data_IF_893866337496
#
_entry.id   IF_893866337496
#
_cell.length_a   1.000
_cell.length_b   1.000
_cell.length_c   1.000
_cell.angle_alpha   90.00
_cell.angle_beta   90.00
_cell.angle_gamma   90.00
#
_symmetry.space_group_name_H-M   'P 1'
#
loop_
_entity.id
_entity.type
_entity.pdbx_description
1 polymer ?
#
# COMPACT_ATOMS: atom_id res chain seq x y z
N UNK A 1 -2.65 17.07 -24.76
CA UNK A 1 -2.24 17.15 -23.23
C UNK A 1 -0.94 17.22 -23.01
N UNK A 2 -0.06 18.33 -22.31
CA UNK A 2 0.82 18.74 -22.39
C UNK A 2 1.86 17.59 -22.19
N UNK A 3 3.55 18.59 -22.94
CA UNK A 3 5.02 17.77 -22.89
C UNK A 3 5.52 18.44 -21.58
N UNK A 4 4.94 18.70 -20.14
CA UNK A 4 5.17 19.25 -19.52
C UNK A 4 6.03 18.68 -18.15
N UNK A 5 5.25 16.85 -18.00
CA UNK A 5 5.97 16.43 -17.37
C UNK A 5 7.48 15.64 -17.92
N UNK A 6 7.65 15.83 -19.27
CA UNK A 6 8.91 15.49 -19.61
C UNK A 6 9.61 16.08 -19.40
N UNK A 7 9.32 17.72 -19.21
CA UNK A 7 10.95 18.41 -18.95
C UNK A 7 11.57 18.06 -17.84
N UNK A 8 10.32 17.94 -16.66
CA UNK A 8 10.62 17.43 -15.24
C UNK A 8 11.41 16.35 -15.13
N UNK A 9 11.70 15.34 -16.04
CA UNK A 9 12.05 13.88 -16.02
C UNK A 9 13.56 13.82 -16.29
N UNK A 10 14.29 15.20 -17.09
CA UNK A 10 15.43 14.97 -17.60
C UNK A 10 16.56 16.03 -17.05
N UNK A 11 16.77 15.73 -15.85
CA UNK A 11 17.85 16.19 -15.08
C UNK A 11 18.00 15.07 -13.81
N UNK A 12 18.92 14.01 -14.08
CA UNK A 12 19.70 13.21 -13.24
C UNK A 12 20.56 12.41 -13.74
N UNK A 13 22.03 12.18 -13.65
CA UNK A 13 22.34 10.89 -13.65
C UNK A 13 23.76 10.89 -14.39
N UNK A 14 24.40 11.45 -14.71
CA UNK A 14 25.90 11.59 -15.10
C UNK A 14 26.90 10.92 -13.67
N UNK A 15 27.00 9.65 -13.27
CA UNK A 15 27.61 8.89 -12.08
C UNK A 15 28.87 8.38 -13.08
N UNK A 16 29.97 9.35 -13.40
CA UNK A 16 31.31 8.64 -13.20
C UNK A 16 31.77 8.18 -12.43
N UNK A 17 31.95 6.65 -12.80
CA UNK A 17 32.37 5.73 -12.40
C UNK A 17 34.56 5.86 -12.04
N UNK A 18 35.26 6.75 -11.50
CA UNK A 18 36.17 7.13 -11.29
C UNK A 18 36.67 6.71 -9.64
N UNK A 19 37.47 5.95 -10.30
CA UNK A 19 38.54 4.82 -9.07
C UNK A 19 37.96 4.95 -8.09
N UNK A 20 37.61 4.42 -6.74
CA UNK A 20 37.55 4.94 -5.22
C UNK A 20 38.66 4.62 -4.23
N UNK A 21 39.46 5.45 -4.14
CA UNK A 21 41.16 5.41 -3.76
C UNK A 21 40.21 5.38 -2.25
N UNK A 22 40.82 4.57 -1.23
CA UNK A 22 39.98 5.09 0.46
C UNK A 22 40.73 5.92 0.82
N UNK A 23 39.35 6.88 0.65
CA UNK A 23 40.33 7.68 1.67
C UNK A 23 39.62 7.89 3.19
N UNK A 24 40.75 8.17 3.62
CA UNK A 24 39.93 7.83 5.37
C UNK A 24 38.58 8.80 5.68
N UNK A 25 37.51 7.74 5.77
CA UNK A 25 36.52 8.52 6.02
C UNK A 25 36.68 9.84 6.97
N UNK A 26 35.69 11.22 6.41
CA UNK A 26 35.25 12.05 7.23
C UNK A 26 35.96 11.81 8.86
N UNK A 27 36.69 11.94 9.48
CA UNK A 27 36.55 11.66 10.84
C UNK A 27 35.21 12.36 11.40
N UNK A 28 34.33 11.45 12.09
CA UNK A 28 33.03 12.09 12.37
C UNK A 28 33.65 13.00 13.96
N UNK A 29 32.91 13.71 15.04
CA UNK A 29 33.29 13.44 15.75
C UNK A 29 32.90 12.67 16.66
N UNK A 30 33.34 12.50 17.95
CA UNK A 30 32.75 11.34 19.32
C UNK A 30 31.20 11.47 19.47
N UNK A 31 31.00 13.08 19.13
CA UNK A 31 29.24 12.74 19.45
C UNK A 31 28.85 12.74 18.03
N UNK A 32 28.94 12.76 17.14
CA UNK A 32 28.38 12.26 16.33
C UNK A 32 27.95 10.96 15.48
N UNK A 33 29.08 10.09 16.00
CA UNK A 33 29.31 8.80 15.93
C UNK A 33 28.58 8.02 16.90
N UNK A 34 28.60 8.76 18.44
CA UNK A 34 27.16 7.86 18.72
C UNK A 34 26.38 8.30 18.59
N UNK A 35 25.42 9.32 18.32
CA UNK A 35 24.09 9.34 17.33
C UNK A 35 23.90 8.76 16.78
N UNK A 36 25.17 8.32 15.34
CA UNK A 36 24.81 7.54 14.49
C UNK A 36 24.59 6.16 15.45
N UNK A 37 25.31 5.68 15.83
CA UNK A 37 25.37 4.46 16.50
C UNK A 37 24.24 4.10 17.05
N UNK A 38 23.34 5.36 17.80
CA UNK A 38 22.18 4.96 18.67
C UNK A 38 20.94 4.93 16.96
N UNK A 39 21.19 5.80 16.44
CA UNK A 39 20.52 5.65 15.18
C UNK A 39 20.14 4.10 14.35
N UNK A 40 21.38 3.70 14.19
CA UNK A 40 21.54 2.75 13.80
C UNK A 40 21.04 1.50 14.31
N UNK A 41 20.94 1.12 15.90
CA UNK A 41 20.21 0.40 16.94
C UNK A 41 18.89 0.72 16.87
N UNK A 42 18.18 1.79 16.68
CA UNK A 42 17.06 2.08 16.93
C UNK A 42 16.52 1.43 14.84
N UNK A 43 17.21 1.86 14.15
CA UNK A 43 17.12 1.39 12.83
C UNK A 43 16.78 -0.09 13.07
N UNK A 44 17.57 -0.95 13.46
CA UNK A 44 17.55 -2.73 13.40
C UNK A 44 16.45 -2.86 14.47
N UNK A 45 16.15 -1.97 15.13
CA UNK A 45 15.08 -2.57 16.64
C UNK A 45 13.84 -2.18 15.59
N UNK A 46 13.56 -1.72 14.34
CA UNK A 46 12.44 -1.61 13.56
C UNK A 46 11.51 -0.15 14.57
N UNK A 47 12.29 0.95 15.04
CA UNK A 47 11.45 1.98 15.77
C UNK A 47 11.51 3.01 15.25
N UNK A 48 10.64 3.24 14.21
CA UNK A 48 10.20 4.38 13.14
C UNK A 48 10.48 5.71 13.76
N UNK A 49 9.70 5.82 14.94
CA UNK A 49 9.62 7.26 15.65
C UNK A 49 10.84 7.53 16.49
N UNK A 50 11.53 6.60 17.03
CA UNK A 50 13.03 6.43 17.49
C UNK A 50 13.85 6.83 17.05
N UNK A 51 14.13 6.59 16.12
CA UNK A 51 15.07 6.76 14.91
C UNK A 51 14.77 8.39 14.55
N UNK A 52 13.91 8.84 14.53
CA UNK A 52 12.84 10.13 13.77
C UNK A 52 13.58 10.83 14.89
N UNK A 53 12.95 10.52 16.31
CA UNK A 53 13.40 11.54 16.91
C UNK A 53 14.76 11.87 17.69
N UNK A 54 15.19 10.93 17.35
CA UNK A 54 17.10 10.79 17.37
C UNK A 54 17.68 11.74 16.26
N UNK A 55 17.42 11.70 14.98
CA UNK A 55 18.26 11.94 13.72
C UNK A 55 17.38 13.67 14.23
N UNK A 56 16.03 13.84 14.03
CA UNK A 56 15.50 15.33 14.09
C UNK A 56 16.39 16.26 15.41
N UNK A 57 16.49 15.53 16.12
CA UNK A 57 17.28 16.22 17.77
C UNK A 57 18.77 16.34 17.42
N UNK A 58 19.54 16.07 16.37
CA UNK A 58 20.69 15.76 16.27
C UNK A 58 20.39 16.84 14.76
N UNK A 59 19.59 16.38 13.61
CA UNK A 59 19.54 17.86 12.45
C UNK A 59 19.32 18.87 13.07
N UNK A 60 18.95 19.53 14.24
CA UNK A 60 18.65 20.51 14.60
C UNK A 60 19.82 21.91 14.90
N UNK A 61 21.28 20.71 15.30
CA UNK A 61 22.45 21.40 15.71
C UNK A 61 23.13 21.14 14.56
N UNK A 62 22.95 20.68 13.22
CA UNK A 62 23.91 19.73 12.56
C UNK A 62 24.19 21.14 11.23
N UNK A 63 25.26 20.92 10.44
CA UNK A 63 25.68 21.57 9.01
C UNK A 63 25.27 20.91 8.02
N UNK A 64 25.78 21.30 6.80
CA UNK A 64 25.45 20.01 5.54
C UNK A 64 26.67 19.57 5.63
N UNK A 65 27.57 19.86 6.03
CA UNK A 65 29.06 18.76 5.50
C UNK A 65 29.17 18.00 6.87
N UNK A 66 28.34 18.45 7.98
CA UNK A 66 27.98 17.45 9.24
C UNK A 66 27.19 16.25 8.71
N UNK A 67 25.53 16.95 7.85
CA UNK A 67 25.00 16.29 7.45
C UNK A 67 25.86 14.74 6.89
N UNK A 68 26.54 15.39 5.44
CA UNK A 68 26.97 14.58 4.64
C UNK A 68 27.63 13.27 5.27
N UNK A 69 28.81 13.96 6.01
CA UNK A 69 29.39 13.25 7.29
C UNK A 69 29.17 12.24 8.24
N UNK A 70 27.84 12.04 8.57
CA UNK A 70 27.08 11.65 9.30
C UNK A 70 25.88 10.54 8.31
N UNK A 71 25.92 11.23 7.15
CA UNK A 71 24.88 10.00 6.20
C UNK A 71 26.08 8.57 5.54
N UNK A 72 27.25 9.49 5.76
CA UNK A 72 28.45 8.15 5.25
C UNK A 72 28.79 7.54 6.19
N UNK A 73 29.16 7.96 7.43
CA UNK A 73 28.57 6.96 8.64
C UNK A 73 27.51 5.78 8.63
N UNK A 74 26.23 6.73 8.65
CA UNK A 74 25.38 5.45 8.61
C UNK A 74 25.64 4.65 7.43
N UNK A 75 25.74 4.81 6.41
CA UNK A 75 25.92 3.60 4.99
C UNK A 75 26.79 2.95 5.43
N UNK A 76 27.98 3.62 6.53
CA UNK A 76 29.36 2.65 6.32
C UNK A 76 28.75 1.35 7.11
N UNK A 77 27.98 1.53 8.06
CA UNK A 77 27.03 -0.04 8.67
C UNK A 77 25.85 -0.04 8.23
N UNK A 78 25.48 -0.03 7.26
CA UNK A 78 24.26 -0.47 6.54
C UNK A 78 23.14 0.27 6.68
N UNK A 79 22.94 1.49 7.07
CA UNK A 79 21.72 2.19 7.89
C UNK A 79 21.81 3.28 6.48
N UNK A 80 20.13 3.53 6.17
CA UNK A 80 19.58 4.54 5.24
C UNK A 80 20.21 5.84 5.36
N UNK A 81 20.18 6.55 4.58
CA UNK A 81 20.63 7.72 4.77
C UNK A 81 19.71 8.89 6.02
N UNK A 82 20.41 9.70 6.56
CA UNK A 82 19.28 10.46 7.35
C UNK A 82 18.00 11.12 6.51
N UNK A 83 17.97 11.81 5.50
CA UNK A 83 16.82 11.75 4.46
C UNK A 83 15.71 10.55 4.31
N UNK A 84 16.33 9.40 4.24
CA UNK A 84 15.29 8.18 3.67
C UNK A 84 15.03 8.06 4.99
N UNK A 85 15.96 8.13 6.27
CA UNK A 85 15.50 7.33 7.36
C UNK A 85 13.83 7.90 7.75
N UNK A 86 14.59 9.58 7.94
CA UNK A 86 13.37 10.33 8.75
C UNK A 86 11.63 10.33 7.10
N UNK A 87 11.59 10.32 6.20
CA UNK A 87 11.13 10.02 5.08
C UNK A 87 10.60 8.84 5.73
N UNK A 88 10.70 7.81 5.59
CA UNK A 88 10.36 6.16 5.95
C UNK A 88 9.64 6.65 7.34
N UNK A 89 10.14 7.40 8.38
CA UNK A 89 9.31 7.25 9.84
C UNK A 89 8.24 8.48 9.48
N UNK A 90 8.12 9.90 8.52
CA UNK A 90 7.02 10.55 7.86
C UNK A 90 6.15 9.40 7.36
N UNK A 91 6.40 8.59 6.60
CA UNK A 91 5.41 7.87 5.57
C UNK A 91 4.84 6.72 6.59
N UNK A 92 5.79 6.28 7.38
CA UNK A 92 4.84 5.26 8.38
C UNK A 92 3.95 5.79 9.17
N UNK A 93 4.31 7.23 10.24
CA UNK A 93 3.53 8.10 10.79
C UNK A 93 2.39 8.43 9.70
N UNK A 94 2.57 8.89 9.15
CA UNK A 94 1.38 9.43 8.06
C UNK A 94 0.24 8.44 7.14
N UNK A 95 0.97 7.05 7.12
CA UNK A 95 -0.15 5.55 6.92
C UNK A 95 -0.89 5.25 8.43
N UNK A 96 -0.41 5.45 9.11
CA UNK A 96 -0.68 4.96 10.95
C UNK A 96 -1.61 5.96 11.32
N UNK A 97 -1.50 7.18 10.75
CA UNK A 97 -2.41 8.31 11.32
C UNK A 97 -1.64 8.51 12.92
N UNK A 98 -0.05 8.56 13.04
CA UNK A 98 0.22 8.98 14.45
C UNK A 98 1.42 9.90 14.09
N UNK A 99 1.25 11.20 12.82
CA UNK A 99 1.66 12.35 12.52
C UNK A 99 2.04 13.31 13.78
N UNK A 100 0.65 13.29 14.86
CA UNK A 100 1.04 14.04 16.38
C UNK A 100 2.40 13.22 16.83
N UNK A 101 2.49 12.16 16.70
CA UNK A 101 3.21 11.30 17.51
C UNK A 101 4.90 11.67 17.10
N UNK A 102 5.14 12.41 16.10
CA UNK A 102 6.22 12.67 15.41
C UNK A 102 6.66 14.21 15.96
N UNK A 103 8.16 14.46 16.08
CA UNK A 103 8.51 15.53 17.00
C UNK A 103 8.05 16.70 15.65
N UNK A 104 7.98 17.86 16.42
CA UNK A 104 7.61 19.40 15.98
C UNK A 104 9.30 19.36 14.40
N UNK A 105 8.91 19.34 13.43
CA UNK A 105 10.16 18.99 12.56
C UNK A 105 10.93 20.37 12.43
N UNK A 106 12.12 20.68 13.02
CA UNK A 106 13.00 21.75 12.60
C UNK A 106 13.11 22.00 10.90
N UNK A 107 13.45 23.11 10.79
CA UNK A 107 13.57 23.96 9.69
C UNK A 107 14.27 22.88 8.30
N UNK A 108 15.27 22.80 8.91
CA UNK A 108 16.20 21.56 7.99
C UNK A 108 15.66 20.10 8.25
N UNK A 109 14.80 19.71 8.99
CA UNK A 109 14.64 18.32 9.06
C UNK A 109 13.30 18.51 7.93
N UNK A 110 12.34 19.80 7.77
CA UNK A 110 11.60 19.88 6.25
C UNK A 110 12.39 19.74 5.19
N UNK A 111 13.34 19.90 4.93
CA UNK A 111 14.18 20.69 4.04
C UNK A 111 14.42 18.83 3.04
N UNK A 112 14.99 18.08 3.90
CA UNK A 112 15.44 16.80 3.55
C UNK A 112 14.49 16.16 3.35
N UNK A 113 13.28 16.39 4.50
CA UNK A 113 12.34 15.07 4.47
C UNK A 113 11.24 15.47 3.28
N UNK A 114 11.06 17.23 2.75
CA UNK A 114 10.51 17.38 1.59
C UNK A 114 11.21 16.97 0.48
N UNK A 115 12.47 17.24 0.01
CA UNK A 115 13.09 16.51 -0.90
C UNK A 115 13.08 15.02 -1.36
N UNK A 116 13.05 14.20 -0.13
CA UNK A 116 13.42 12.82 -0.44
C UNK A 116 11.99 12.30 -0.72
N UNK A 117 10.48 12.86 -0.28
CA UNK A 117 9.54 12.70 -0.17
C UNK A 117 9.16 12.81 -1.46
N UNK A 118 9.31 14.49 -2.37
CA UNK A 118 9.21 14.34 -3.81
C UNK A 118 9.72 13.65 -4.39
N UNK A 119 10.72 13.13 -4.14
CA UNK A 119 11.58 11.74 -4.85
C UNK A 119 10.94 10.42 -4.89
N UNK A 120 10.16 10.08 -4.17
CA UNK A 120 9.49 9.37 -3.89
C UNK A 120 8.04 9.63 -5.02
N UNK A 121 7.65 10.49 -4.23
CA UNK A 121 6.07 11.04 -5.29
C UNK A 121 6.36 11.13 -7.37
N UNK A 122 7.30 11.61 -7.25
CA UNK A 122 8.09 11.02 -8.77
C UNK A 122 8.15 10.20 -9.17
N UNK A 123 8.97 9.22 -8.43
CA UNK A 123 8.90 7.78 -8.63
C UNK A 123 7.68 7.08 -8.82
N UNK A 124 6.34 7.37 -7.62
CA UNK A 124 5.25 6.68 -8.07
C UNK A 124 4.35 6.88 -9.19
N UNK A 125 4.52 8.40 -9.76
CA UNK A 125 3.77 8.91 -10.56
C UNK A 125 4.62 8.26 -12.15
N UNK A 126 6.05 8.41 -11.71
CA UNK A 126 6.16 7.34 -12.87
C UNK A 126 6.32 6.46 -13.58
N UNK A 127 5.88 5.15 -12.12
CA UNK A 127 5.66 4.20 -12.51
C UNK A 127 3.80 3.75 -12.71
N UNK A 128 3.10 5.04 -12.60
CA UNK A 128 1.91 4.83 -12.99
C UNK A 128 2.19 5.09 -14.96
N UNK A 129 2.37 6.23 -15.09
CA UNK A 129 2.42 6.65 -16.58
C UNK A 129 3.28 5.36 -17.09
N UNK A 130 3.96 4.90 -16.94
CA UNK A 130 5.21 3.80 -17.28
C UNK A 130 4.12 2.71 -17.67
N UNK A 131 2.84 2.36 -17.25
CA UNK A 131 2.49 1.24 -17.28
C UNK A 131 1.27 1.16 -18.55
N UNK A 132 1.44 0.31 -18.90
CA UNK A 132 0.16 -0.27 -20.54
C UNK A 132 -0.98 0.15 -20.37
N UNK A 133 -1.50 0.36 -19.27
CA UNK A 133 -2.95 1.01 -18.66
C UNK A 133 -2.76 2.10 -19.12
N UNK A 134 -2.00 3.23 -19.07
CA UNK A 134 -1.75 4.10 -19.53
C UNK A 134 -1.53 4.54 -20.91
N UNK A 135 -1.00 3.80 -21.57
CA UNK A 135 -1.16 3.78 -23.05
C UNK A 135 -2.45 4.07 -23.38
N UNK A 136 -2.56 3.91 -25.13
CA UNK A 136 -3.40 3.80 -25.75
C UNK A 136 -3.42 3.00 -27.09
N UNK A 137 -3.64 2.49 -27.58
CA UNK A 137 -5.25 1.64 -26.89
C UNK A 137 -4.89 1.30 -25.94
N UNK A 138 -6.18 1.32 -24.65
CA UNK A 138 -6.15 0.11 -23.79
C UNK A 138 -6.27 -1.16 -23.97
N UNK A 139 -5.47 -1.94 -23.07
CA UNK A 139 -5.59 -3.62 -23.28
C UNK A 139 -6.81 -4.20 -23.58
N UNK A 140 -6.59 -4.77 -24.40
CA UNK A 140 -7.97 -5.81 -24.92
C UNK A 140 -7.57 -7.14 -24.40
N UNK A 141 -7.74 -7.68 -23.34
CA UNK A 141 -7.43 -9.06 -23.73
C UNK A 141 -8.82 -10.26 -24.63
N UNK A 142 -8.46 -11.45 -24.32
CA UNK A 142 -9.54 -12.44 -25.22
C UNK A 142 -10.17 -12.73 -24.25
N UNK A 143 -9.84 -13.02 -23.03
CA UNK A 143 -10.28 -14.12 -21.63
C UNK A 143 -10.77 -12.83 -20.93
N UNK A 144 -11.90 -13.55 -19.48
CA UNK A 144 -12.48 -12.39 -18.84
C UNK A 144 -11.25 -12.59 -17.37
N UNK A 145 -10.43 -13.87 -17.17
CA UNK A 145 -9.39 -14.13 -16.33
C UNK A 145 -7.95 -13.11 -16.95
N UNK A 146 -7.78 -12.65 -17.75
CA UNK A 146 -6.88 -11.95 -18.39
C UNK A 146 -7.45 -10.42 -17.80
N UNK A 147 -8.68 -10.14 -18.14
CA UNK A 147 -9.02 -8.74 -17.91
C UNK A 147 -9.47 -8.77 -16.02
N UNK A 148 -9.52 -9.82 -15.44
CA UNK A 148 -9.07 -10.15 -13.77
C UNK A 148 -7.78 -9.04 -13.42
N UNK A 149 -6.59 -9.68 -14.31
CA UNK A 149 -5.16 -9.12 -14.03
C UNK A 149 -4.96 -7.72 -14.51
N UNK A 150 -6.13 -7.07 -15.55
CA UNK A 150 -5.99 -6.05 -16.14
C UNK A 150 -6.76 -4.84 -14.70
N UNK A 151 -7.65 -5.56 -14.47
CA UNK A 151 -8.33 -4.57 -13.32
C UNK A 151 -7.75 -4.59 -12.10
N UNK A 152 -7.06 -6.07 -11.55
CA UNK A 152 -6.40 -5.59 -10.10
C UNK A 152 -5.40 -4.84 -10.49
N UNK A 153 -4.48 -4.59 -11.86
CA UNK A 153 -3.36 -3.88 -11.64
C UNK A 153 -3.71 -2.34 -11.99
N UNK A 154 -5.54 -1.63 -12.77
CA UNK A 154 -5.68 -0.33 -12.41
C UNK A 154 -5.72 -0.34 -10.90
N UNK A 155 -6.24 -0.54 -10.02
CA UNK A 155 -6.41 -0.44 -8.83
C UNK A 155 -5.17 -0.52 -7.78
N UNK A 156 -4.02 -1.41 -8.15
CA UNK A 156 -2.27 -0.64 -7.92
C UNK A 156 -2.28 0.04 -8.42
N UNK A 157 -2.32 0.75 -9.13
CA UNK A 157 -1.65 2.43 -9.57
C UNK A 157 -3.01 3.22 -8.93
N UNK A 158 -4.15 3.01 -8.84
CA UNK A 158 -4.68 3.97 -8.29
C UNK A 158 -4.75 4.17 -7.19
N UNK A 159 -4.09 3.46 -5.79
CA UNK A 159 -3.49 3.26 -4.98
C UNK A 159 -2.10 3.70 -4.44
N UNK A 160 -1.65 3.40 -6.09
CA UNK A 160 -0.04 4.01 -6.10
C UNK A 160 -0.57 6.04 -5.95
N UNK A 161 -1.03 6.45 -6.91
CA UNK A 161 -1.53 7.55 -7.21
C UNK A 161 -2.19 8.62 -6.08
N UNK A 162 -3.26 7.64 -4.96
CA UNK A 162 -3.55 7.96 -3.65
C UNK A 162 -2.06 8.32 -2.40
N UNK A 163 -1.45 6.75 -2.88
CA UNK A 163 -0.34 7.33 -1.84
C UNK A 163 0.31 8.45 -1.78
N UNK A 164 0.61 8.87 -3.25
CA UNK A 164 1.07 10.06 -3.97
C UNK A 164 0.42 11.52 -3.45
N UNK A 165 -0.75 11.31 -3.70
CA UNK A 165 -1.31 12.27 -3.31
C UNK A 165 -1.35 12.70 -1.83
N UNK A 166 -1.70 12.06 -0.78
CA UNK A 166 -1.08 11.27 0.80
C UNK A 166 0.04 12.28 0.67
N UNK A 167 1.22 11.87 0.66
CA UNK A 167 2.56 12.41 0.06
C UNK A 167 2.28 13.80 0.14
N UNK A 168 1.92 14.28 -0.99
CA UNK A 168 1.96 15.88 -1.38
C UNK A 168 1.50 16.48 -0.22
N UNK A 169 0.19 16.24 0.48
CA UNK A 169 -0.46 16.93 1.22
C UNK A 169 0.72 16.81 2.45
N UNK A 170 1.19 16.03 2.80
CA UNK A 170 1.99 15.79 4.04
C UNK A 170 3.18 16.92 3.93
N UNK A 171 4.06 16.66 2.61
CA UNK A 171 4.50 17.74 1.80
C UNK A 171 4.07 19.03 2.39
N UNK A 172 2.92 19.76 1.70
CA UNK A 172 2.33 21.13 2.22
C UNK A 172 1.97 21.01 3.60
N UNK A 173 1.71 20.17 4.36
CA UNK A 173 1.47 20.18 5.79
C UNK A 173 3.26 20.91 6.75
N UNK A 174 4.15 19.89 6.19
CA UNK A 174 5.70 20.22 6.47
C UNK A 174 6.14 21.79 6.44
N UNK A 175 5.68 22.22 4.82
CA UNK A 175 6.27 23.40 4.16
C UNK A 175 5.13 24.40 5.04
N UNK A 176 4.24 24.25 5.50
CA UNK A 176 3.35 25.26 6.21
C UNK A 176 3.65 25.88 7.55
N UNK A 177 4.50 24.54 8.16
CA UNK A 177 5.30 25.01 9.51
C UNK A 177 6.84 25.76 9.34
N UNK A 178 7.64 26.07 8.24
CA UNK A 178 8.22 27.04 7.98
C UNK A 178 8.00 28.71 8.08
N UNK A 179 8.87 29.37 9.00
CA UNK A 179 8.73 30.52 8.62
C UNK A 179 9.38 31.28 7.39
N UNK A 180 8.63 32.68 6.95
CA UNK A 180 9.43 33.29 5.85
C UNK A 180 10.66 33.15 6.05
N UNK A 181 11.45 33.35 6.89
CA UNK A 181 12.57 33.62 6.94
C UNK A 181 13.52 32.13 7.23
N UNK A 182 13.32 31.09 7.23
CA UNK A 182 13.58 29.37 6.80
C UNK A 182 13.25 29.33 5.80
N UNK A 183 11.74 29.90 4.61
CA UNK A 183 12.29 30.03 3.36
C UNK A 183 13.14 30.58 2.59
N UNK A 184 13.51 31.62 3.21
CA UNK A 184 14.71 32.39 2.81
C UNK A 184 15.79 32.22 2.68
N UNK A 185 16.10 30.83 3.87
CA UNK A 185 17.55 30.25 3.28
C UNK A 185 17.87 28.98 2.64
N UNK A 186 16.48 28.79 2.71
CA UNK A 186 16.49 27.51 1.28
C UNK A 186 17.12 28.13 -0.23
N UNK A 187 17.98 26.70 -0.76
CA UNK A 187 18.40 26.83 -2.16
C UNK A 187 17.34 27.38 -2.98
N UNK A 188 17.66 27.31 -4.02
CA UNK A 188 16.74 27.52 -5.44
C UNK A 188 15.59 25.97 -5.73
N UNK A 189 16.62 24.87 -5.66
CA UNK A 189 15.87 23.98 -5.68
C UNK A 189 14.35 23.54 -4.69
N UNK A 190 14.94 23.91 -3.15
CA UNK A 190 14.13 23.53 -2.26
C UNK A 190 13.34 24.64 -2.20
N UNK A 191 13.29 25.54 -2.48
CA UNK A 191 12.27 27.08 -3.35
C UNK A 191 11.32 26.34 -4.18
N UNK A 192 11.99 25.72 -5.12
CA UNK A 192 10.69 25.41 -6.24
C UNK A 192 9.93 24.23 -5.66
N UNK A 193 11.00 23.67 -5.40
CA UNK A 193 9.67 21.70 -4.55
C UNK A 193 8.70 22.25 -3.61
N UNK A 194 8.89 23.35 -3.04
CA UNK A 194 8.04 23.88 -1.74
C UNK A 194 6.97 24.80 -2.39
N UNK A 195 7.31 25.51 -3.68
CA UNK A 195 6.04 26.58 -4.34
C UNK A 195 5.19 25.63 -5.68
N UNK A 196 6.41 24.30 -5.63
CA UNK A 196 5.16 23.65 -7.03
C UNK A 196 4.64 22.27 -6.23
N UNK A 197 4.79 22.21 -4.64
CA UNK A 197 3.78 21.54 -4.09
C UNK A 197 2.39 21.55 -4.26
N UNK A 198 1.61 22.67 -4.96
CA UNK A 198 0.47 22.68 -5.01
C UNK A 198 -0.35 22.28 -6.41
N UNK A 199 0.78 22.60 -7.83
CA UNK A 199 1.05 22.23 -9.04
C UNK A 199 1.18 20.78 -8.98
N UNK A 200 2.04 19.92 -8.12
CA UNK A 200 2.31 18.01 -8.28
C UNK A 200 1.06 17.76 -7.52
N UNK A 201 0.27 18.24 -6.87
CA UNK A 201 -1.22 17.69 -6.09
C UNK A 201 -1.72 18.08 -7.49
N UNK A 202 -2.33 18.80 -7.92
CA UNK A 202 -2.82 19.31 -8.55
C UNK A 202 -2.54 18.01 -10.31
N UNK A 203 -1.57 17.70 -10.62
CA UNK A 203 -1.33 16.64 -11.25
C UNK A 203 -1.25 15.32 -10.92
N UNK A 204 -1.18 14.98 -9.63
CA UNK A 204 -1.35 13.61 -9.01
C UNK A 204 -3.08 13.39 -8.84
N UNK A 205 -3.95 14.72 -8.76
CA UNK A 205 -5.57 14.51 -8.48
C UNK A 205 -5.71 14.33 -9.83
N UNK A 206 -5.19 14.92 -11.20
CA UNK A 206 -5.42 15.01 -12.79
C UNK A 206 -5.17 13.24 -13.23
N UNK A 207 -4.11 12.69 -12.81
CA UNK A 207 -3.30 11.38 -13.17
C UNK A 207 -4.35 10.33 -12.25
N UNK A 208 -4.85 10.70 -10.79
CA UNK A 208 -6.19 9.93 -10.20
C UNK A 208 -7.52 10.10 -11.35
N UNK A 209 -8.07 11.21 -11.66
CA UNK A 209 -8.20 11.01 -12.64
C UNK A 209 -8.77 10.40 -14.04
N UNK A 210 -7.98 10.22 -14.26
CA UNK A 210 -7.63 9.63 -15.45
C UNK A 210 -7.20 8.47 -15.56
N UNK A 211 -6.97 7.49 -14.11
CA UNK A 211 -7.07 6.29 -13.79
C UNK A 211 -8.06 6.07 -13.79
N UNK A 212 -9.14 6.76 -13.24
CA UNK A 212 -10.84 6.57 -12.83
C UNK A 212 -11.42 5.84 -14.09
N UNK A 213 -11.23 7.03 -15.27
CA UNK A 213 -11.40 6.62 -16.58
C UNK A 213 -11.21 5.78 -17.09
N UNK A 214 -10.49 5.57 -16.99
CA UNK A 214 -9.13 4.29 -17.73
C UNK A 214 -10.28 2.68 -17.08
N UNK A 215 -10.19 2.89 -15.81
CA UNK A 215 -10.35 1.55 -15.14
C UNK A 215 -12.07 1.30 -15.41
N UNK A 216 -13.03 2.55 -15.92
CA UNK A 216 -14.40 2.16 -15.78
C UNK A 216 -14.25 1.47 -17.85
N UNK A 217 -12.90 2.44 -18.13
CA UNK A 217 -13.22 2.00 -19.95
C UNK A 217 -13.20 0.57 -19.71
N UNK A 218 -11.99 0.22 -19.25
CA UNK A 218 -11.42 -1.74 -18.83
C UNK A 218 -12.92 -2.49 -18.52
N UNK A 219 -13.65 -2.12 -17.59
CA UNK A 219 -14.71 -2.61 -17.03
C UNK A 219 -16.04 -2.51 -17.80
N UNK A 220 -15.79 -1.69 -18.82
CA UNK A 220 -17.29 -1.30 -19.77
C UNK A 220 -16.81 -2.40 -20.87
N UNK A 221 -15.25 -3.07 -21.25
CA UNK A 221 -14.81 -4.02 -22.24
C UNK A 221 -15.36 -5.26 -21.49
N UNK A 222 -14.92 -5.44 -20.51
CA UNK A 222 -15.06 -6.66 -19.78
C UNK A 222 -16.21 -7.00 -19.26
N UNK A 223 -17.56 -5.90 -19.15
CA UNK A 223 -18.69 -6.44 -19.30
C UNK A 223 -18.82 -6.61 -20.56
N UNK A 224 -19.06 -6.29 -21.68
CA UNK A 224 -19.17 -6.78 -22.92
C UNK A 224 -18.61 -7.85 -23.16
N UNK A 225 -17.42 -7.94 -22.76
CA UNK A 225 -16.86 -10.10 -22.85
C UNK A 225 -18.06 -10.74 -22.53
N UNK A 226 -18.07 -10.29 -20.91
CA UNK A 226 -19.22 -10.92 -20.32
C UNK A 226 -20.42 -11.39 -20.91
N UNK A 227 -20.89 -10.29 -21.14
CA UNK A 227 -21.95 -10.79 -21.85
C UNK A 227 -22.11 -11.68 -23.33
N UNK A 228 -21.18 -11.40 -23.79
CA UNK A 228 -21.01 -12.85 -24.79
C UNK A 228 -20.75 -14.07 -24.54
N UNK A 229 -20.26 -14.17 -23.45
CA UNK A 229 -19.48 -15.34 -22.71
C UNK A 229 -20.93 -16.17 -22.17
N UNK A 230 -21.75 -15.25 -21.55
CA UNK A 230 -23.24 -15.89 -21.14
C UNK A 230 -23.98 -16.35 -21.91
N UNK A 231 -23.78 -15.81 -23.62
CA UNK A 231 -24.70 -16.23 -24.56
C UNK A 231 -24.14 -17.89 -24.69
N UNK A 232 -23.32 -18.16 -24.24
CA UNK A 232 -22.91 -19.44 -24.61
C UNK A 232 -23.81 -20.68 -24.21
N UNK A 233 -24.28 -21.86 -24.98
CA UNK A 233 -25.62 -22.73 -24.05
C UNK A 233 -24.30 -23.86 -23.56
N UNK A 234 -23.26 -23.56 -23.46
CA UNK A 234 -22.42 -24.86 -22.25
C UNK A 234 -21.80 -24.11 -21.07
N UNK A 235 -22.27 -24.50 -20.08
CA UNK A 235 -21.81 -24.23 -18.88
C UNK A 235 -20.04 -24.37 -18.76
N UNK A 236 -18.96 -23.78 -18.97
CA UNK A 236 -17.72 -23.59 -18.67
C UNK A 236 -16.89 -22.32 -17.87
N UNK A 237 -15.91 -22.43 -17.84
CA UNK A 237 -14.98 -21.17 -16.56
C UNK A 237 -15.50 -20.19 -16.97
N UNK A 238 -15.37 -19.70 -18.22
CA UNK A 238 -15.28 -18.34 -18.71
C UNK A 238 -17.04 -17.95 -18.19
N UNK A 239 -18.06 -19.08 -18.71
CA UNK A 239 -19.63 -18.32 -18.77
C UNK A 239 -19.61 -18.16 -17.00
N UNK A 240 -19.12 -18.60 -16.03
CA UNK A 240 -19.13 -19.59 -14.61
C UNK A 240 -18.27 -17.85 -13.73
N UNK A 241 -16.95 -17.60 -14.65
CA UNK A 241 -16.74 -16.26 -14.56
C UNK A 241 -17.34 -15.04 -14.79
N UNK A 242 -18.04 -14.62 -16.27
CA UNK A 242 -19.04 -14.00 -16.99
C UNK A 242 -20.46 -13.42 -15.44
N UNK A 243 -21.02 -14.61 -15.19
CA UNK A 243 -21.76 -14.80 -14.22
C UNK A 243 -21.35 -13.80 -12.88
N UNK A 244 -19.87 -13.71 -12.93
CA UNK A 244 -19.69 -13.16 -11.72
C UNK A 244 -19.28 -11.96 -11.47
N UNK A 245 -18.96 -11.68 -12.97
CA UNK A 245 -18.20 -9.92 -12.92
C UNK A 245 -18.83 -9.19 -13.79
N UNK A 246 -20.27 -9.84 -14.77
CA UNK A 246 -21.07 -8.91 -15.21
C UNK A 246 -22.09 -8.16 -14.38
N UNK A 247 -22.42 -8.41 -13.22
CA UNK A 247 -23.10 -7.38 -12.58
C UNK A 247 -22.16 -6.80 -11.51
N UNK A 248 -20.72 -7.23 -11.22
CA UNK A 248 -20.09 -6.19 -10.59
C UNK A 248 -19.38 -4.77 -11.20
N UNK A 249 -19.13 -5.30 -12.53
CA UNK A 249 -19.13 -4.39 -13.80
C UNK A 249 -19.89 -3.32 -13.31
N UNK A 250 -21.47 -3.82 -13.89
CA UNK A 250 -22.34 -3.14 -14.14
C UNK A 250 -22.85 -2.17 -13.03
N UNK A 251 -23.02 -2.52 -11.74
CA UNK A 251 -22.46 -2.15 -10.59
C UNK A 251 -21.87 -0.71 -10.20
N UNK A 252 -20.83 -0.89 -10.20
CA UNK A 252 -19.50 -0.34 -10.69
C UNK A 252 -19.64 0.75 -11.39
N UNK A 253 -19.98 0.19 -12.54
CA UNK A 253 -19.74 1.88 -13.59
C UNK A 253 -20.84 2.65 -13.34
N UNK A 254 -22.03 2.04 -13.02
CA UNK A 254 -23.23 2.58 -12.73
C UNK A 254 -23.19 3.83 -11.53
N UNK A 255 -22.53 3.42 -10.28
CA UNK A 255 -21.96 3.95 -9.40
C UNK A 255 -21.05 5.32 -9.92
N UNK A 256 -20.18 5.18 -10.22
CA UNK A 256 -18.58 5.75 -11.02
C UNK A 256 -19.72 6.97 -11.95
N UNK A 257 -20.44 6.55 -13.39
CA UNK A 257 -20.73 7.38 -13.94
C UNK A 257 -21.92 8.63 -13.36
N UNK A 258 -22.64 7.78 -12.26
CA UNK A 258 -23.75 8.30 -11.13
C UNK A 258 -23.26 9.43 -10.32
N UNK A 259 -21.88 9.62 -9.98
CA UNK A 259 -21.57 10.01 -9.28
C UNK A 259 -20.57 11.65 -10.04
N UNK A 260 -20.10 11.11 -11.41
CA UNK A 260 -19.40 11.42 -12.13
C UNK A 260 -20.93 12.74 -12.95
N UNK A 261 -21.60 12.24 -13.41
CA UNK A 261 -23.29 13.01 -13.37
C UNK A 261 -23.76 14.12 -12.38
N UNK A 262 -23.73 13.48 -10.91
CA UNK A 262 -23.99 14.10 -9.79
C UNK A 262 -22.70 15.57 -9.94
N UNK A 263 -21.89 15.34 -10.01
CA UNK A 263 -20.32 16.25 -9.68
C UNK A 263 -20.55 17.09 -11.28
N UNK A 264 -21.27 16.75 -12.58
CA UNK A 264 -20.93 17.49 -13.33
C UNK A 264 -19.96 17.12 -14.21
N UNK A 265 -18.45 16.02 -13.94
CA UNK A 265 -17.49 16.22 -14.05
C UNK A 265 -17.74 16.25 -16.12
N UNK A 266 -16.93 16.58 -16.79
CA UNK A 266 -16.10 15.86 -17.80
C UNK A 266 -15.43 15.08 -18.08
N UNK A 267 -16.25 14.23 -18.69
CA UNK A 267 -15.08 13.20 -18.98
C UNK A 267 -14.01 13.31 -20.62
N UNK A 268 -12.80 12.99 -20.22
CA UNK A 268 -11.73 12.67 -21.42
C UNK A 268 -11.86 11.70 -22.20
N UNK A 269 -12.08 10.49 -21.81
CA UNK A 269 -12.09 9.40 -22.65
C UNK A 269 -13.44 9.57 -23.37
N UNK A 270 -13.72 9.28 -24.98
CA UNK A 270 -14.74 9.49 -25.93
C UNK A 270 -15.88 8.64 -25.02
N UNK A 271 -15.60 7.31 -25.41
CA UNK A 271 -16.21 6.20 -24.78
C UNK A 271 -17.26 6.48 -23.74
N UNK A 272 -16.87 7.56 -22.69
CA UNK A 272 -17.71 7.47 -21.34
C UNK A 272 -18.56 8.79 -21.44
N UNK A 273 -18.37 9.39 -22.89
CA UNK A 273 -18.79 10.66 -22.95
C UNK A 273 -20.92 10.41 -23.48
N UNK A 274 -20.92 9.18 -23.93
CA UNK A 274 -22.08 9.05 -24.06
C UNK A 274 -23.35 9.35 -23.10
N UNK A 275 -24.03 10.02 -23.37
CA UNK A 275 -25.31 10.57 -22.01
C UNK A 275 -25.85 9.43 -21.60
N UNK A 276 -26.25 8.26 -22.86
CA UNK A 276 -27.05 7.14 -22.95
C UNK A 276 -26.27 5.84 -21.89
N UNK A 277 -24.75 6.24 -21.39
CA UNK A 277 -23.92 5.00 -20.85
C UNK A 277 -25.04 4.56 -19.48
N UNK A 278 -25.29 5.07 -18.68
CA UNK A 278 -25.63 4.67 -17.64
C UNK A 278 -26.80 3.66 -17.97
N UNK A 279 -27.62 4.42 -18.96
CA UNK A 279 -28.99 3.41 -19.23
C UNK A 279 -28.65 2.30 -20.20
N UNK A 280 -27.64 2.41 -20.92
CA UNK A 280 -27.19 1.43 -21.79
C UNK A 280 -26.38 0.21 -20.48
N UNK A 281 -25.53 0.92 -19.35
CA UNK A 281 -25.19 -0.29 -18.29
C UNK A 281 -26.38 -1.04 -17.25
N UNK A 282 -26.84 -0.05 -17.39
CA UNK A 282 -28.09 -0.63 -16.49
C UNK A 282 -29.11 -1.65 -17.12
N UNK A 283 -29.17 -2.04 -18.66
CA UNK A 283 -30.01 -2.97 -19.80
C UNK A 283 -28.98 -3.78 -20.08
N UNK A 284 -27.71 -4.18 -19.62
CA UNK A 284 -26.91 -4.73 -20.14
C UNK A 284 -26.66 -5.52 -18.51
N UNK A 285 -26.58 -5.06 -17.72
CA UNK A 285 -26.76 -5.67 -16.05
C UNK A 285 -27.88 -6.82 -15.94
N UNK A 286 -29.14 -6.40 -16.96
CA UNK A 286 -30.39 -6.68 -16.32
C UNK A 286 -30.44 -7.89 -17.56
N UNK A 287 -30.25 -7.81 -18.59
CA UNK A 287 -29.60 -9.14 -19.85
C UNK A 287 -28.33 -9.98 -18.94
N UNK A 288 -27.52 -9.58 -18.46
CA UNK A 288 -26.60 -10.56 -17.91
C UNK A 288 -27.76 -11.45 -17.40
N UNK A 289 -28.19 -10.81 -15.97
CA UNK A 289 -28.97 -11.34 -15.02
C UNK A 289 -29.72 -12.46 -15.93
N UNK A 290 -30.28 -12.54 -16.67
CA UNK A 290 -31.37 -13.02 -17.34
C UNK A 290 -31.03 -14.37 -17.77
N UNK A 291 -29.57 -13.88 -19.11
CA UNK A 291 -28.45 -15.03 -19.40
C UNK A 291 -28.08 -15.87 -18.39
N UNK A 292 -27.95 -15.33 -17.68
CA UNK A 292 -27.26 -16.38 -16.16
C UNK A 292 -28.33 -16.94 -15.27
N UNK A 293 -29.42 -16.18 -15.04
CA UNK A 293 -30.11 -16.81 -14.79
C UNK A 293 -29.69 -17.05 -13.05
N UNK A 294 -30.06 -18.50 -12.32
CA UNK A 294 -29.42 -19.00 -11.17
C UNK A 294 -27.58 -18.84 -11.02
N UNK A 295 -26.93 -18.69 -12.46
CA UNK A 295 -25.46 -19.12 -12.34
C UNK A 295 -24.70 -17.77 -11.38
N UNK A 296 -25.57 -16.62 -11.51
CA UNK A 296 -25.09 -15.60 -10.59
C UNK A 296 -25.09 -15.35 -9.16
N UNK A 297 -26.13 -16.17 -8.84
CA UNK A 297 -26.08 -16.64 -7.17
C UNK A 297 -24.87 -17.25 -6.99
N UNK A 298 -24.65 -18.22 -7.43
CA UNK A 298 -24.23 -19.65 -7.54
C UNK A 298 -22.44 -18.98 -7.94
N UNK A 299 -22.04 -18.56 -8.87
CA UNK A 299 -20.77 -18.08 -9.15
C UNK A 299 -20.33 -17.02 -7.64
N UNK A 300 -21.33 -15.95 -7.27
CA UNK A 300 -21.07 -15.23 -6.56
C UNK A 300 -20.85 -15.82 -5.11
N UNK A 301 -21.55 -16.85 -4.33
CA UNK A 301 -21.12 -17.52 -3.63
C UNK A 301 -19.84 -18.41 -3.71
N UNK A 302 -19.47 -18.60 -4.87
CA UNK A 302 -18.44 -19.45 -4.98
C UNK A 302 -17.20 -18.54 -4.67
N UNK A 303 -16.89 -17.46 -5.56
CA UNK A 303 -16.09 -16.60 -5.89
C UNK A 303 -15.92 -15.55 -4.32
N UNK A 304 -16.52 -15.26 -4.15
CA UNK A 304 -16.89 -14.73 -2.00
C UNK A 304 -16.35 -15.61 -0.95
N UNK A 305 -16.75 -17.13 -1.36
CA UNK A 305 -16.35 -18.20 -0.56
C UNK A 305 -14.76 -18.55 -1.08
N UNK A 306 -14.41 -18.33 -2.59
CA UNK A 306 -12.56 -18.57 -2.70
C UNK A 306 -11.98 -17.42 -2.33
N UNK A 307 -12.72 -16.26 -1.90
CA UNK A 307 -11.92 -14.70 -1.69
C UNK A 307 -11.63 -14.75 0.21
N UNK A 308 -12.63 -15.55 0.69
CA UNK A 308 -12.74 -15.61 1.88
C UNK A 308 -11.75 -16.48 2.55
N UNK A 309 -11.81 -17.68 1.67
CA UNK A 309 -10.65 -18.98 1.86
C UNK A 309 -9.44 -18.88 1.49
N UNK A 310 -8.88 -18.41 0.44
CA UNK A 310 -7.10 -18.19 0.11
C UNK A 310 -7.11 -17.09 0.73
N UNK A 311 -7.77 -15.71 1.09
CA UNK A 311 -7.56 -14.68 1.64
C UNK A 311 -7.55 -14.83 3.14
N UNK A 312 -8.14 -15.59 3.99
CA UNK A 312 -8.25 -15.59 5.33
C UNK A 312 -9.50 -14.31 5.58
N UNK A 313 -9.37 -14.25 6.80
CA UNK A 313 -10.60 -13.06 7.49
C UNK A 313 -10.06 -11.60 7.43
N UNK A 314 -8.80 -11.30 6.78
CA UNK A 314 -7.84 -9.94 6.39
C UNK A 314 -8.99 -9.19 5.33
N UNK A 315 -9.70 -8.45 6.16
CA UNK A 315 -10.81 -7.24 4.96
C UNK A 315 -10.64 -5.81 6.30
N UNK A 316 -11.45 -5.14 5.94
CA UNK A 316 -12.02 -3.94 6.98
C UNK A 316 -13.04 -4.22 7.12
N UNK A 317 -13.35 -4.34 8.71
CA UNK A 317 -14.14 -4.74 9.67
C UNK A 317 -13.86 -4.43 11.27
N UNK A 318 -14.93 -3.47 11.60
CA UNK A 318 -14.88 -3.56 13.02
C UNK A 318 -15.39 -4.93 13.67
N UNK A 319 -15.58 -5.57 13.09
CA UNK A 319 -16.28 -7.10 13.88
C UNK A 319 -15.07 -7.92 14.35
N UNK A 320 -15.14 -8.83 15.58
CA UNK A 320 -14.37 -9.17 16.54
C UNK A 320 -12.57 -8.19 16.34
N UNK A 321 -12.58 -7.49 16.86
CA UNK A 321 -11.67 -6.21 16.66
C UNK A 321 -10.96 -6.27 15.64
N UNK A 322 -11.19 -6.34 14.02
CA UNK A 322 -10.59 -6.59 13.33
C UNK A 322 -9.98 -7.55 12.60
N UNK A 323 -10.68 -8.84 13.90
CA UNK A 323 -10.54 -10.36 12.86
C UNK A 323 -11.70 -10.77 12.28
N UNK A 324 -12.26 -10.02 11.88
CA UNK A 324 -13.74 -10.78 10.85
C UNK A 324 -13.88 -9.47 9.90
N UNK A 325 -14.09 -9.60 8.43
CA UNK A 325 -14.70 -8.66 7.63
C UNK A 325 -16.13 -9.10 8.21
N UNK A 326 -16.70 -7.25 7.80
CA UNK A 326 -18.19 -7.15 8.71
C UNK A 326 -19.12 -7.74 7.18
N UNK A 327 -19.66 -8.08 7.69
CA UNK A 327 -20.87 -8.19 6.44
C UNK A 327 -21.16 -7.51 5.15
N UNK A 328 -20.72 -6.46 5.37
CA UNK A 328 -20.71 -5.10 4.36
C UNK A 328 -19.75 -5.11 3.43
N UNK A 329 -18.55 -5.90 3.87
CA UNK A 329 -17.18 -5.88 2.82
C UNK A 329 -17.85 -7.24 2.19
N UNK A 330 -18.68 -7.91 2.01
CA UNK A 330 -19.31 -8.96 1.22
C UNK A 330 -19.86 -7.87 0.11
N UNK A 331 -20.50 -6.51 -0.02
CA UNK A 331 -21.25 -6.16 -0.48
C UNK A 331 -20.61 -4.69 -1.26
N UNK A 332 -19.14 -4.68 -1.03
CA UNK A 332 -18.22 -3.78 -1.39
C UNK A 332 -17.50 -4.27 -2.30
N UNK A 333 -17.28 -3.93 -3.83
CA UNK A 333 -15.84 -4.53 -4.51
C UNK A 333 -14.64 -4.25 -3.93
N UNK A 334 -14.34 -3.15 -3.55
CA UNK A 334 -13.20 -2.57 -3.38
C UNK A 334 -12.79 -3.56 -1.96
N UNK A 335 -14.24 -4.25 -1.10
CA UNK A 335 -13.89 -5.07 0.25
C UNK A 335 -13.72 -6.16 0.05
N UNK A 336 -13.78 -6.92 -1.30
CA UNK A 336 -13.63 -8.12 -1.67
C UNK A 336 -12.13 -8.58 -2.57
N UNK A 337 -11.80 -7.29 -2.94
CA UNK A 337 -10.34 -7.06 -3.43
C UNK A 337 -9.17 -7.35 -2.27
N UNK A 338 -8.07 -7.67 -2.78
CA UNK A 338 -7.04 -7.54 -1.53
C UNK A 338 -6.77 -6.22 -0.75
N UNK A 339 -6.58 -6.36 0.49
CA UNK A 339 -6.25 -4.93 1.24
C UNK A 339 -4.56 -4.94 1.14
N UNK A 340 -3.80 -4.44 0.13
CA UNK A 340 -2.64 -4.04 0.43
C UNK A 340 -1.74 -4.56 1.83
N UNK A 341 -1.64 -5.89 1.58
CA UNK A 341 -0.37 -5.92 2.76
C UNK A 341 0.45 -4.95 2.56
N UNK A 342 0.71 -4.14 3.49
CA UNK A 342 2.00 -3.06 3.79
C UNK A 342 3.30 -3.92 3.48
N UNK A 343 4.53 -3.70 2.56
CA UNK A 343 5.40 -4.47 2.57
C UNK A 343 6.33 -4.84 3.54
N UNK A 344 5.96 -3.80 4.85
CA UNK A 344 6.96 -4.31 6.18
C UNK A 344 5.63 -4.82 6.84
N UNK A 345 5.24 -5.72 7.46
CA UNK A 345 4.36 -6.46 8.57
C UNK A 345 4.81 -5.39 9.55
N UNK A 346 3.59 -4.88 9.71
CA UNK A 346 3.66 -3.96 11.09
C UNK A 346 3.82 -4.75 12.12
N UNK A 347 4.82 -4.35 13.31
CA UNK A 347 5.31 -5.05 14.64
C UNK A 347 4.27 -5.08 15.49
N UNK A 348 3.80 -6.15 15.79
CA UNK A 348 2.42 -6.15 17.22
C UNK A 348 2.96 -5.29 18.14
N UNK A 349 2.18 -4.69 18.37
CA UNK A 349 2.49 -3.47 19.73
C UNK A 349 2.42 -4.87 21.03
N UNK A 350 3.46 -4.91 21.78
CA UNK A 350 3.49 -5.91 22.69
C UNK A 350 3.09 -5.01 23.87
N UNK A 351 1.80 -6.20 24.12
CA UNK A 351 0.69 -5.61 25.07
C UNK A 351 1.38 -5.55 26.82
N UNK A 352 2.47 -6.33 26.89
CA UNK A 352 3.33 -5.95 28.18
C UNK A 352 4.62 -4.43 28.05
N UNK A 353 4.61 -3.18 26.84
CA UNK A 353 5.12 -2.68 27.20
C UNK A 353 4.56 -1.55 27.59
N UNK A 354 2.93 -1.36 27.48
CA UNK A 354 2.08 -0.22 27.69
C UNK A 354 1.76 -0.37 28.93
N UNK A 355 1.75 -1.24 30.00
CA UNK A 355 1.74 -1.34 31.08
C UNK A 355 2.97 -0.53 32.22
N UNK A 356 3.88 -0.05 31.65
CA UNK A 356 4.67 0.87 32.49
C UNK A 356 4.41 2.38 32.33
N UNK A 357 3.95 2.89 31.05
CA UNK A 357 3.39 4.56 31.29
C UNK A 357 1.91 4.39 30.69
N UNK A 358 2.11 5.61 32.22
CA UNK A 358 0.47 6.03 32.15
C UNK A 358 -0.34 6.06 31.23
N UNK A 359 -1.34 5.42 31.95
CA UNK A 359 -2.65 5.50 30.60
C UNK A 359 -2.93 7.21 29.85
N UNK A 360 -3.21 7.40 29.06
CA UNK A 360 -3.88 8.17 28.52
C UNK A 360 -5.66 7.43 28.72
N UNK A 361 -6.27 8.34 29.00
CA UNK A 361 -7.57 7.50 29.19
C UNK A 361 -8.76 7.16 28.58
N UNK A 362 -8.85 6.25 28.06
CA UNK A 362 -10.23 5.71 27.02
C UNK A 362 -10.87 6.88 27.15
N UNK A 363 -11.31 7.83 26.43
CA UNK A 363 -12.62 8.42 26.33
C UNK A 363 -12.15 9.11 24.84
N UNK A 364 -12.43 9.14 23.77
CA UNK A 364 -12.70 9.42 22.44
C UNK A 364 -12.17 8.83 21.09
N UNK A 365 -13.21 8.06 20.85
CA UNK A 365 -13.22 7.65 19.37
C UNK A 365 -11.78 7.38 18.99
N UNK A 366 -11.47 6.05 18.84
CA UNK A 366 -10.34 4.91 18.71
C UNK A 366 -11.30 4.64 17.13
N UNK A 367 -11.32 5.32 16.31
CA UNK A 367 -11.81 4.56 15.13
C UNK A 367 -11.12 3.06 14.96
N UNK A 368 -12.06 2.56 14.28
CA UNK A 368 -11.48 1.02 14.15
C UNK A 368 -10.13 0.89 13.24
N UNK A 369 -9.17 0.26 14.24
CA UNK A 369 -7.52 0.72 13.78
C UNK A 369 -8.07 0.26 11.98
N UNK A 370 -7.25 1.21 11.14
CA UNK A 370 -6.85 0.83 10.03
C UNK A 370 -5.58 0.51 9.84
N UNK A 371 -5.35 -1.38 9.72
CA UNK A 371 -4.88 -2.09 9.86
C UNK A 371 -4.30 -2.80 10.87
N UNK A 372 -5.04 -3.32 11.33
CA UNK A 372 -4.17 -4.59 12.71
C UNK A 372 -4.46 -6.04 12.29
N UNK A 373 -3.28 -5.98 11.72
CA UNK A 373 -3.21 -7.71 11.27
C UNK A 373 -2.58 -8.36 12.54
N UNK A 374 -3.77 -8.77 13.52
CA UNK A 374 -3.68 -9.61 14.35
C UNK A 374 -3.91 -11.22 14.56
N UNK A 375 -4.62 -11.66 12.73
CA UNK A 375 -4.40 -13.38 12.68
C UNK A 375 -2.86 -13.59 12.61
N UNK A 376 -2.24 -12.75 11.73
CA UNK A 376 -0.63 -13.33 11.68
C UNK A 376 0.01 -13.74 12.93
N UNK A 377 -0.19 -13.03 13.63
CA UNK A 377 0.17 -12.64 14.86
C UNK A 377 -0.25 -14.38 16.17
N UNK A 378 -1.69 -14.26 15.73
CA UNK A 378 -2.18 -15.86 16.19
C UNK A 378 -1.52 -16.66 15.63
N UNK A 379 -1.61 -16.98 14.31
CA UNK A 379 -1.10 -18.46 13.68
C UNK A 379 0.17 -18.60 13.92
N UNK A 380 1.09 -17.68 13.80
CA UNK A 380 2.33 -17.38 14.15
C UNK A 380 2.58 -18.22 15.44
N UNK A 381 2.24 -17.40 16.19
CA UNK A 381 1.98 -18.00 17.59
C UNK A 381 1.32 -18.84 18.08
N UNK A 382 0.40 -19.55 17.57
CA UNK A 382 -0.18 -21.29 17.67
C UNK A 382 0.98 -22.25 16.81
N UNK A 383 1.71 -21.54 15.57
CA UNK A 383 3.06 -22.53 14.67
C UNK A 383 3.80 -22.76 15.60
N UNK A 384 4.07 -21.34 16.63
CA UNK A 384 5.34 -22.17 17.28
C UNK A 384 5.11 -22.86 18.91
N UNK A 385 3.48 -22.24 19.18
CA UNK A 385 3.05 -23.35 20.37
C UNK A 385 3.06 -24.46 19.74
N UNK A 386 2.42 -25.01 19.01
CA UNK A 386 2.31 -26.56 18.03
C UNK A 386 4.03 -26.87 17.92
N UNK A 387 4.86 -25.72 17.11
CA UNK A 387 6.28 -26.44 17.30
C UNK A 387 6.96 -27.11 18.63
N UNK A 388 6.74 -25.66 19.58
CA UNK A 388 6.98 -25.95 21.10
C UNK A 388 6.73 -27.01 21.57
N UNK A 389 5.23 -27.72 21.41
CA UNK A 389 4.63 -29.11 21.70
C UNK A 389 4.94 -30.41 21.55
N UNK A 390 5.59 -29.76 19.80
CA UNK A 390 5.87 -31.29 18.98
C UNK A 390 7.47 -31.66 19.43
N UNK A 391 8.30 -30.64 19.44
CA UNK A 391 9.78 -30.43 20.13
C UNK A 391 9.86 -30.99 21.69
N UNK A 392 8.70 -30.30 22.28
CA UNK A 392 8.73 -30.89 23.58
C UNK A 392 8.64 -32.38 23.97
N UNK A 393 8.23 -33.11 22.99
CA UNK A 393 7.49 -34.22 22.88
C UNK A 393 8.02 -35.48 22.43
N UNK A 394 9.69 -34.38 22.15
CA UNK A 394 10.53 -35.90 21.69
C UNK A 394 11.27 -35.98 21.85
N UNK A 395 11.55 -35.67 23.33
CA UNK A 395 12.73 -35.34 24.65
C UNK A 395 12.10 -35.84 25.76
N UNK A 396 11.60 -37.23 25.79
CA UNK A 396 11.34 -38.10 27.26
C UNK A 396 10.93 -39.38 26.96
N UNK A 397 11.51 -40.05 26.13
CA UNK A 397 11.52 -41.61 26.34
C UNK A 397 12.36 -42.76 25.60
N UNK A 398 13.72 -41.88 26.49
CA UNK A 398 14.89 -43.56 26.30
C UNK A 398 14.67 -43.37 27.48
N UNK A 399 13.82 -44.48 28.16
CA UNK A 399 14.20 -45.00 29.50
C UNK A 399 14.67 -46.44 29.16
N UNK A 400 15.61 -47.08 29.84
CA UNK A 400 16.25 -48.53 29.60
C UNK A 400 15.59 -49.69 29.72
N UNK A 401 15.43 -50.72 28.92
CA UNK A 401 15.35 -51.98 29.49
C UNK A 401 13.50 -52.87 29.01
N UNK A 402 13.73 -52.98 27.85
CA UNK A 402 13.25 -54.83 27.69
C UNK A 402 13.31 -54.77 26.68
N UNK A 403 14.04 -55.97 26.51
CA UNK A 403 14.22 -57.08 25.17
C UNK A 403 13.41 -58.10 24.88
N UNK A 404 12.14 -58.11 25.47
CA UNK A 404 11.20 -59.23 25.36
C UNK A 404 9.93 -58.50 24.92
N UNK A 405 9.42 -58.18 24.00
CA UNK A 405 7.86 -58.83 23.64
C UNK A 405 7.63 -58.50 22.15
N UNK A 406 7.82 -59.53 21.58
CA UNK A 406 6.57 -60.58 20.45
C UNK A 406 5.31 -59.50 19.97
N UNK A 407 5.93 -59.02 19.18
CA UNK A 407 4.73 -59.39 17.62
C UNK A 407 3.21 -58.57 17.29
N UNK A 408 2.98 -58.63 16.47
CA UNK A 408 1.80 -58.36 16.30
C UNK A 408 0.77 -56.94 16.08
N UNK A 409 0.16 -55.79 15.32
CA UNK A 409 -0.41 -56.79 14.03
C UNK A 409 -0.75 -55.51 13.31
N UNK A 410 -0.96 -55.59 12.24
CA UNK A 410 -1.80 -55.10 11.01
C UNK A 410 -3.20 -54.62 11.10
N UNK A 411 -3.73 -53.60 10.79
CA UNK A 411 -5.40 -52.70 10.50
C UNK A 411 -5.11 -51.69 9.94
N UNK A 412 -5.21 -51.56 9.21
CA UNK A 412 -6.39 -51.61 8.18
C UNK A 412 -7.70 -50.21 8.56
N UNK A 413 -7.87 -49.38 7.91
CA UNK A 413 -9.11 -48.77 7.61
C UNK A 413 -10.17 -47.95 8.90
N UNK A 414 -10.91 -47.15 9.15
CA UNK A 414 -11.71 -46.35 8.47
C UNK A 414 -12.58 -45.05 8.50
N UNK A 415 -12.97 -44.69 7.05
CA UNK A 415 -13.85 -43.43 7.10
C UNK A 415 -13.19 -42.16 7.58
#
# INVERSE_FOLDING_TARGET
>A
MSNRFASVVCLLFVVSLSGVAQSEGPRLSREDQRAADQVARAYFAGNSLLYAELVSGWLRKSNDARLANFDAALTAVSVPTTGELMTEAHLHAVHNGLTSDLPSPSSREVLVVVEQLGSHVSTLVRMVYQNDLMKDPLPDPATLREYDDVVWESQMLESKARDAAQIVRHMQLLASKLSKTQLAKLDESGKTLLEETDEILGDVEELLDELGERQAEVRLKRLALALRRLQDPMLNAEKIRAAYTAPLDAESLTSYLSAAKEHQRVFKRQTLMNSQLIQQVAADRETARQLAGDLTEKSQRLFVGLNWWLRGRYGVGSEVFGLAKSPAAMHSMQAQMALYMPQQLPRPNDRQQNDSQQQPSYSQQQQSPCYDRRHHYWWAWEDRRVQRTTTSSVQTNRQAGDPNSISYRTGRYFM
#
